data_IF_736166874862
#
_entry.id   IF_736166874862
#
_cell.length_a   1.000
_cell.length_b   1.000
_cell.length_c   1.000
_cell.angle_alpha   90.00
_cell.angle_beta   90.00
_cell.angle_gamma   90.00
#
_symmetry.space_group_name_H-M   'P 1'
#
loop_
_entity.id
_entity.type
_entity.pdbx_description
1 polymer ?
#
# COMPACT_ATOMS: atom_id res chain seq x y z
N UNK A 1 -10.21 -26.50 -18.35
CA UNK A 1 -9.12 -25.61 -18.31
C UNK A 1 -9.64 -25.17 -16.52
N UNK A 2 -8.92 -25.58 -15.90
CA UNK A 2 -9.02 -25.26 -14.30
C UNK A 2 -8.59 -23.18 -14.54
N UNK A 3 -9.45 -22.67 -14.56
CA UNK A 3 -9.04 -20.99 -14.49
C UNK A 3 -8.26 -20.87 -13.16
N UNK A 4 -7.75 -20.18 -13.23
CA UNK A 4 -6.70 -19.56 -12.11
C UNK A 4 -7.81 -19.09 -10.75
N UNK A 5 -9.01 -18.57 -10.68
CA UNK A 5 -9.58 -18.24 -9.78
C UNK A 5 -10.29 -19.41 -9.52
N UNK A 6 -10.69 -20.68 -10.44
CA UNK A 6 -11.21 -22.06 -9.77
C UNK A 6 -10.31 -23.14 -9.18
N UNK A 7 -8.67 -22.29 -9.40
CA UNK A 7 -7.66 -23.30 -8.34
C UNK A 7 -7.59 -22.92 -7.35
N UNK A 8 -7.46 -21.53 -7.14
CA UNK A 8 -7.72 -20.76 -5.75
C UNK A 8 -8.93 -20.93 -5.03
N UNK A 9 -10.39 -21.03 -5.66
CA UNK A 9 -11.77 -21.40 -4.93
C UNK A 9 -11.29 -23.15 -4.37
N UNK A 10 -10.95 -23.82 -5.46
CA UNK A 10 -10.23 -25.32 -5.02
C UNK A 10 -9.84 -25.02 -3.60
N UNK A 11 -9.04 -24.61 -3.63
CA UNK A 11 -7.63 -24.56 -2.50
C UNK A 11 -8.52 -23.61 -1.12
N UNK A 12 -9.10 -22.77 -1.21
CA UNK A 12 -9.79 -21.93 -0.14
C UNK A 12 -11.26 -23.16 0.30
N UNK A 13 -11.83 -23.97 -0.22
CA UNK A 13 -12.38 -25.20 -0.10
C UNK A 13 -11.85 -26.47 0.29
N UNK A 14 -10.46 -26.83 0.28
CA UNK A 14 -9.73 -27.62 1.55
C UNK A 14 -10.35 -28.71 0.13
N UNK A 15 -10.21 -28.19 -1.11
CA UNK A 15 -10.55 -29.28 -2.83
C UNK A 15 -9.27 -29.10 -3.25
N UNK A 16 -8.90 -30.65 -3.77
CA UNK A 16 -7.73 -30.75 -4.74
C UNK A 16 -7.91 -29.55 -6.37
N UNK A 17 -7.31 -28.66 -6.35
CA UNK A 17 -7.02 -27.87 -7.07
C UNK A 17 -5.81 -28.40 -8.26
N UNK A 18 -5.35 -29.69 -8.30
CA UNK A 18 -4.83 -29.91 -9.43
C UNK A 18 -3.06 -29.45 -8.95
N UNK A 19 -3.24 -28.54 -8.64
CA UNK A 19 -1.65 -28.26 -8.35
C UNK A 19 -1.89 -27.04 -7.26
N UNK A 20 -0.52 -26.38 -6.95
CA UNK A 20 -0.58 -25.41 -5.89
C UNK A 20 -1.12 -24.15 -6.40
N UNK A 21 -2.15 -22.93 -6.04
CA UNK A 21 -2.43 -21.81 -6.29
C UNK A 21 -1.16 -20.76 -6.08
N UNK A 22 -0.68 -20.17 -6.83
CA UNK A 22 0.64 -19.37 -7.10
C UNK A 22 -0.06 -17.71 -6.83
N UNK A 23 -0.26 -17.10 -5.60
CA UNK A 23 0.34 -15.39 -5.26
C UNK A 23 1.57 -15.09 -5.17
N UNK A 24 1.58 -14.10 -6.26
CA UNK A 24 2.92 -13.41 -6.26
C UNK A 24 2.73 -11.97 -6.77
N UNK A 25 2.63 -11.00 -6.04
CA UNK A 25 2.51 -9.73 -6.10
C UNK A 25 1.03 -8.87 -6.38
N UNK A 26 0.16 -9.62 -5.56
CA UNK A 26 -1.27 -9.40 -5.36
C UNK A 26 -1.16 -8.90 -4.10
N UNK A 27 -0.68 -8.81 -3.01
CA UNK A 27 -0.62 -8.09 -1.59
C UNK A 27 1.20 -7.04 -1.73
N UNK A 28 1.10 -5.99 -0.59
CA UNK A 28 2.53 -5.69 -0.28
C UNK A 28 3.16 -6.66 0.49
N UNK A 29 2.35 -7.57 0.97
CA UNK A 29 3.20 -9.29 1.36
C UNK A 29 3.46 -9.92 0.64
N UNK A 30 3.20 -9.98 -0.76
CA UNK A 30 3.62 -11.01 -1.38
C UNK A 30 3.81 -10.37 -2.80
N UNK A 31 4.44 -9.23 -2.78
CA UNK A 31 4.99 -8.51 -3.97
C UNK A 31 6.92 -8.64 -3.39
N UNK A 32 7.76 -7.83 -4.36
CA UNK A 32 8.70 -8.03 -4.50
C UNK A 32 9.32 -6.54 -5.19
N UNK A 33 10.41 -6.15 -4.85
CA UNK A 33 11.41 -4.95 -4.92
C UNK A 33 11.23 -4.79 -6.61
N UNK A 34 10.98 -3.79 -7.22
CA UNK A 34 10.91 -3.33 -8.52
C UNK A 34 12.42 -3.81 -9.26
N UNK A 35 13.62 -3.81 -8.73
CA UNK A 35 14.36 -4.22 -9.28
C UNK A 35 14.73 -5.89 -9.48
N UNK A 36 13.80 -6.64 -8.93
CA UNK A 36 13.58 -7.90 -9.05
C UNK A 36 12.72 -7.91 -9.76
N UNK A 37 11.34 -7.32 -10.16
CA UNK A 37 10.75 -7.53 -11.14
C UNK A 37 11.07 -6.92 -12.52
N UNK A 38 11.90 -6.03 -12.71
CA UNK A 38 13.11 -6.03 -13.81
C UNK A 38 13.94 -7.28 -14.28
N UNK A 39 14.88 -8.17 -13.15
CA UNK A 39 15.45 -8.77 -13.46
C UNK A 39 14.48 -10.20 -14.15
N UNK A 40 13.38 -10.35 -13.18
CA UNK A 40 12.53 -11.62 -13.74
C UNK A 40 12.20 -11.22 -15.15
N UNK A 41 11.77 -9.95 -15.80
CA UNK A 41 11.16 -9.71 -17.41
C UNK A 41 12.49 -10.03 -17.81
N UNK A 42 13.53 -9.67 -17.64
CA UNK A 42 14.65 -9.98 -18.78
C UNK A 42 15.49 -11.41 -18.33
N UNK A 43 15.24 -12.48 -17.43
CA UNK A 43 15.19 -14.06 -17.89
C UNK A 43 14.21 -14.61 -18.48
N UNK A 44 12.98 -13.74 -18.23
CA UNK A 44 11.94 -14.18 -19.23
C UNK A 44 12.06 -14.03 -20.60
N UNK A 45 12.82 -13.40 -21.21
CA UNK A 45 12.95 -12.25 -22.45
C UNK A 45 12.20 -11.88 -22.65
N UNK A 46 11.06 -11.50 -21.56
CA UNK A 46 10.13 -9.97 -21.98
C UNK A 46 10.55 -8.21 -22.38
N UNK A 47 10.14 -7.95 -23.44
CA UNK A 47 10.19 -6.69 -23.68
C UNK A 47 10.75 -5.46 -22.17
N UNK A 48 11.87 -4.79 -22.61
CA UNK A 48 11.90 -3.93 -21.33
C UNK A 48 11.37 -2.71 -21.19
N UNK A 49 10.72 -2.36 -20.15
CA UNK A 49 10.01 -1.39 -19.61
C UNK A 49 9.96 -0.93 -18.62
N UNK A 50 9.67 0.57 -18.03
CA UNK A 50 9.69 0.96 -16.79
C UNK A 50 8.86 0.04 -15.84
N UNK A 51 8.87 0.07 -14.41
CA UNK A 51 8.69 -0.97 -14.27
C UNK A 51 7.59 -0.43 -12.85
N UNK A 52 6.34 -0.18 -12.89
CA UNK A 52 5.16 0.25 -11.97
C UNK A 52 5.16 0.36 -10.70
N UNK A 53 5.49 1.56 -9.57
CA UNK A 53 5.66 0.69 -8.55
C UNK A 53 3.82 1.00 -7.58
N UNK A 54 4.37 -0.04 -7.45
CA UNK A 54 2.57 -0.42 -6.50
C UNK A 54 2.34 -0.24 -4.97
N UNK A 55 3.97 -0.05 -4.29
CA UNK A 55 3.95 0.10 -3.54
C UNK A 55 5.33 1.24 -3.18
N UNK A 56 5.00 2.31 -2.73
CA UNK A 56 6.04 2.96 -2.49
C UNK A 56 7.19 2.98 -1.82
N UNK A 57 6.18 2.78 -0.38
CA UNK A 57 7.01 2.49 1.22
C UNK A 57 8.18 1.44 0.42
N UNK A 58 7.83 0.68 0.27
CA UNK A 58 8.74 -0.94 0.10
C UNK A 58 9.42 -1.35 -1.33
N UNK A 59 9.24 0.05 -2.47
CA UNK A 59 9.68 0.17 -3.85
C UNK A 59 8.90 -1.15 -4.67
N UNK A 60 7.90 -1.91 -3.95
CA UNK A 60 7.10 -3.23 -4.58
C UNK A 60 6.86 -2.45 -6.14
N UNK A 61 7.33 -3.45 -7.14
CA UNK A 61 6.92 -3.64 -8.30
C UNK A 61 5.67 -4.37 -8.81
N UNK A 62 4.73 -3.47 -10.12
CA UNK A 62 3.57 -4.47 -10.64
C UNK A 62 3.85 -5.79 -11.03
N UNK A 63 3.41 -6.86 -10.96
CA UNK A 63 3.54 -8.02 -11.73
C UNK A 63 2.67 -7.91 -12.79
N UNK A 64 3.14 -7.27 -14.05
CA UNK A 64 2.27 -7.54 -15.16
C UNK A 64 2.06 -8.65 -15.66
N UNK A 65 1.12 -8.25 -16.68
CA UNK A 65 0.23 -10.09 -17.26
C UNK A 65 0.96 -10.76 -17.81
N UNK A 66 2.41 -10.13 -18.23
CA UNK A 66 3.04 -10.60 -18.93
C UNK A 66 4.16 -11.54 -18.54
N UNK A 67 4.34 -10.84 -17.47
CA UNK A 67 5.44 -11.32 -16.20
C UNK A 67 4.39 -12.69 -15.00
N UNK A 68 3.25 -12.27 -14.89
CA UNK A 68 2.22 -13.13 -14.34
C UNK A 68 2.21 -14.18 -14.99
N UNK A 69 1.96 -14.40 -16.38
CA UNK A 69 1.53 -15.63 -17.07
C UNK A 69 2.68 -16.22 -17.19
N UNK A 70 4.01 -15.64 -17.25
CA UNK A 70 5.45 -16.34 -17.35
C UNK A 70 5.54 -16.98 -15.65
N UNK A 71 5.37 -16.44 -14.81
CA UNK A 71 5.31 -17.35 -13.68
C UNK A 71 4.48 -18.50 -12.99
N UNK A 72 3.07 -18.38 -13.77
CA UNK A 72 1.75 -18.62 -13.76
C UNK A 72 1.22 -18.15 -12.03
N UNK A 73 1.55 -16.97 -12.06
CA UNK A 73 0.56 -16.17 -10.95
C UNK A 73 -0.90 -16.17 -10.91
N UNK A 74 -1.74 -17.07 -10.19
CA UNK A 74 -3.32 -17.17 -9.88
C UNK A 74 -4.13 -16.28 -9.16
N UNK A 75 -3.46 -15.02 -8.77
CA UNK A 75 -3.92 -13.84 -7.85
C UNK A 75 -3.40 -12.24 -9.15
N UNK A 76 -4.73 -11.84 -8.34
CA UNK A 76 -4.36 -10.09 -9.22
C UNK A 76 -5.26 -9.43 -8.14
N UNK A 77 -4.26 -8.13 -7.59
CA UNK A 77 -4.65 -7.11 -6.94
C UNK A 77 -6.03 -6.13 -6.96
N UNK A 78 -6.14 -5.60 -6.53
CA UNK A 78 -7.29 -4.55 -6.02
C UNK A 78 -6.77 -3.38 -4.96
N UNK A 79 -5.68 -2.09 -5.32
CA UNK A 79 -5.66 -1.62 -4.40
C UNK A 79 -6.57 -0.05 -4.61
N UNK A 80 -6.15 0.81 -3.70
CA UNK A 80 -6.67 1.72 -3.23
C UNK A 80 -6.00 3.01 -4.62
N UNK A 81 -7.49 4.41 -4.94
CA UNK A 81 -6.35 5.36 -5.71
C UNK A 81 -5.44 6.35 -5.06
N UNK A 82 -5.48 5.80 -3.87
CA UNK A 82 -3.79 6.61 -3.37
C UNK A 82 -2.80 5.53 -2.58
N UNK A 83 -2.01 5.81 -2.29
CA UNK A 83 -1.18 5.08 -1.29
C UNK A 83 -0.56 5.24 0.00
N UNK A 84 0.51 4.95 0.63
CA UNK A 84 0.35 5.44 2.04
C UNK A 84 0.88 6.71 2.70
N UNK A 85 1.34 7.36 1.18
CA UNK A 85 2.33 9.00 1.48
C UNK A 85 0.64 9.87 0.66
N UNK A 86 -0.64 9.07 0.79
CA UNK A 86 -2.04 10.16 0.26
C UNK A 86 -1.38 10.57 -1.37
N UNK A 87 -0.88 9.54 -1.95
CA UNK A 87 -0.06 10.28 -3.56
C UNK A 87 -1.23 9.29 -4.29
N UNK A 88 -1.95 10.10 -5.30
CA UNK A 88 -2.87 9.45 -6.09
C UNK A 88 -2.23 8.31 -7.30
N UNK A 89 -2.14 7.32 -7.42
CA UNK A 89 -2.04 6.22 -7.75
C UNK A 89 -2.74 6.25 -9.17
N UNK A 90 -3.44 7.04 -9.42
CA UNK A 90 -3.68 6.53 -10.84
C UNK A 90 -3.69 7.70 -11.89
N UNK A 91 -2.23 8.17 -11.43
CA UNK A 91 -1.77 9.25 -12.73
C UNK A 91 -0.33 9.01 -12.30
N UNK A 92 0.50 8.34 -13.27
CA UNK A 92 1.53 7.99 -12.65
C UNK A 92 2.75 8.25 -14.10
N UNK A 93 3.94 8.73 -13.82
CA UNK A 93 4.81 9.56 -14.79
C UNK A 93 6.07 8.76 -14.60
N UNK A 94 7.00 8.59 -15.86
CA UNK A 94 8.46 7.76 -15.59
C UNK A 94 9.27 8.56 -14.93
N UNK A 95 10.30 8.23 -13.88
CA UNK A 95 11.56 8.58 -13.08
C UNK A 95 12.43 7.49 -13.00
N UNK A 96 14.04 7.98 -13.03
CA UNK A 96 14.96 7.45 -12.98
C UNK A 96 15.07 7.44 -11.08
N UNK A 97 15.38 6.29 -10.82
CA UNK A 97 15.41 5.81 -9.54
C UNK A 97 17.30 6.00 -8.61
N UNK A 98 17.36 6.45 -7.92
CA UNK A 98 19.08 6.45 -7.37
C UNK A 98 20.09 5.67 -8.13
N UNK A 99 19.53 4.02 -8.27
CA UNK A 99 20.45 3.12 -9.19
C UNK A 99 20.28 3.10 -10.04
N UNK A 100 18.99 4.10 -11.08
CA UNK A 100 19.60 3.97 -12.20
C UNK A 100 18.22 3.10 -13.27
N UNK A 101 17.80 2.69 -12.37
CA UNK A 101 16.39 1.80 -12.62
C UNK A 101 15.01 2.67 -13.47
N UNK A 102 14.83 2.40 -14.63
CA UNK A 102 13.50 3.53 -14.73
C UNK A 102 12.14 3.06 -14.10
N UNK A 103 11.09 3.52 -13.47
CA UNK A 103 10.11 2.94 -13.41
C UNK A 103 9.35 3.61 -13.25
N UNK A 104 7.58 3.65 -13.31
CA UNK A 104 6.94 4.56 -13.28
C UNK A 104 6.00 4.76 -11.39
N UNK A 105 5.90 5.77 -11.38
CA UNK A 105 5.35 6.40 -9.84
C UNK A 105 4.53 7.30 -10.14
N UNK A 106 3.27 7.57 -8.94
CA UNK A 106 2.88 8.95 -8.78
C UNK A 106 3.35 10.14 -9.09
N UNK A 107 1.87 10.31 -10.07
CA UNK A 107 2.28 12.11 -10.77
C UNK A 107 3.49 13.05 -9.53
N UNK A 108 3.25 13.38 -8.52
CA UNK A 108 3.41 14.31 -7.70
C UNK A 108 4.77 13.50 -6.69
N UNK A 109 5.75 12.15 -6.78
CA UNK A 109 6.54 11.45 -6.29
C UNK A 109 7.25 12.00 -7.06
N UNK A 110 8.50 12.42 -6.38
CA UNK A 110 9.57 13.05 -6.57
C UNK A 110 11.14 12.03 -6.75
N UNK A 111 11.77 10.94 -7.01
CA UNK A 111 12.94 10.39 -6.66
C UNK A 111 14.26 11.39 -7.42
N UNK A 112 14.61 12.52 -7.19
CA UNK A 112 15.69 13.25 -7.66
C UNK A 112 16.17 13.47 -6.36
N UNK A 113 17.81 12.38 -6.02
CA UNK A 113 18.06 13.01 -5.12
C UNK A 113 18.78 14.18 -4.28
N UNK A 114 18.75 14.90 -2.92
CA UNK A 114 19.13 16.23 -2.95
C UNK A 114 20.73 15.95 -3.00
N UNK A 115 21.41 17.20 -2.37
CA UNK A 115 23.02 17.23 -2.42
C UNK A 115 23.73 15.86 -1.78
N UNK A 116 22.85 15.23 -0.26
CA UNK A 116 23.77 14.42 -0.18
C UNK A 116 23.24 13.04 -0.46
N UNK A 117 22.14 13.19 -1.57
CA UNK A 117 22.07 11.79 -2.44
C UNK A 117 20.93 11.08 -1.47
N UNK A 118 20.38 11.98 -1.21
CA UNK A 118 19.41 11.10 -0.11
C UNK A 118 17.79 11.71 -0.77
N UNK A 119 16.85 10.56 -0.83
CA UNK A 119 15.84 11.03 -1.38
C UNK A 119 14.28 11.21 -0.46
N UNK A 120 13.66 12.07 -0.85
CA UNK A 120 12.83 12.71 0.30
C UNK A 120 11.36 12.47 -0.27
N UNK A 121 10.42 11.78 0.68
CA UNK A 121 9.04 11.68 0.11
C UNK A 121 8.00 12.92 1.11
N UNK A 122 7.20 13.21 0.46
CA UNK A 122 6.18 14.40 1.11
C UNK A 122 4.89 14.15 0.82
N UNK A 123 3.94 13.71 2.33
CA UNK A 123 2.63 13.60 2.79
C UNK A 123 1.95 14.41 1.10
N UNK A 124 1.21 13.63 0.42
CA UNK A 124 0.36 14.01 -0.65
C UNK A 124 1.21 15.15 -1.96
N UNK A 125 2.35 14.54 -1.92
CA UNK A 125 3.36 15.47 -2.61
C UNK A 125 3.92 16.61 -2.24
N UNK A 126 3.37 17.45 -1.12
CA UNK A 126 2.94 18.97 -0.86
C UNK A 126 4.74 19.09 -0.01
N UNK A 127 5.29 19.47 -1.03
CA UNK A 127 6.55 20.41 -0.34
C UNK A 127 6.55 21.47 0.59
N UNK A 128 5.49 21.90 0.90
CA UNK A 128 5.36 23.29 1.50
C UNK A 128 5.27 22.43 3.16
N UNK A 129 4.80 21.46 3.67
CA UNK A 129 5.24 20.50 4.89
C UNK A 129 6.47 19.66 4.86
N UNK A 130 7.10 19.00 6.25
CA UNK A 130 8.43 18.49 6.54
C UNK A 130 7.72 17.23 5.64
N UNK A 131 9.13 16.46 5.36
CA UNK A 131 9.16 15.21 4.69
C UNK A 131 8.52 14.34 5.32
N UNK A 132 7.95 13.24 5.42
CA UNK A 132 7.14 12.22 5.97
C UNK A 132 8.06 10.97 5.73
N UNK A 133 8.88 10.98 4.74
CA UNK A 133 9.96 10.00 4.64
C UNK A 133 11.07 10.02 3.64
N UNK A 134 11.77 9.28 3.83
CA UNK A 134 13.44 9.45 2.97
C UNK A 134 14.03 8.27 2.59
N UNK A 135 14.40 7.81 1.45
CA UNK A 135 15.10 6.74 1.21
C UNK A 135 16.70 7.35 1.58
N UNK A 136 17.58 6.58 1.98
CA UNK A 136 18.94 7.80 2.94
C UNK A 136 20.10 6.90 1.05
N UNK A 137 21.21 7.66 1.13
CA UNK A 137 22.05 7.38 0.14
C UNK A 137 22.52 6.07 -0.04
N UNK A 138 22.35 4.89 -1.28
CA UNK A 138 22.48 3.97 -1.37
C UNK A 138 21.56 2.57 -0.68
N UNK A 139 20.66 3.31 -0.19
CA UNK A 139 19.15 2.51 0.11
C UNK A 139 18.25 2.56 -1.04
N UNK A 140 17.21 1.31 -1.02
CA UNK A 140 16.43 0.83 -1.80
C UNK A 140 15.11 1.06 -1.42
N UNK A 141 15.19 1.16 -0.22
CA UNK A 141 13.68 1.32 0.70
C UNK A 141 13.48 2.46 0.89
N UNK A 142 12.02 3.10 1.18
CA UNK A 142 11.53 4.31 2.27
C UNK A 142 11.86 3.99 2.92
N UNK A 143 12.64 5.11 4.41
CA UNK A 143 11.79 4.99 5.56
C UNK A 143 11.24 5.95 6.17
N UNK A 144 10.53 5.64 6.99
CA UNK A 144 9.27 6.57 7.72
C UNK A 144 10.12 7.74 8.56
N UNK A 145 9.90 9.13 8.31
CA UNK A 145 9.73 10.14 9.39
C UNK A 145 9.30 9.75 10.43
N UNK A 146 9.99 10.07 11.84
CA UNK A 146 9.12 9.97 13.09
C UNK A 146 9.30 11.96 12.95
N UNK A 147 7.68 12.33 13.15
CA UNK A 147 7.30 13.18 13.08
C UNK A 147 6.71 13.73 14.73
N UNK A 148 6.57 12.65 15.67
CA UNK A 148 6.24 13.11 16.78
C UNK A 148 6.09 14.33 17.62
N UNK A 149 5.45 14.96 17.91
CA UNK A 149 5.39 16.21 18.93
C UNK A 149 5.41 15.58 20.42
N UNK A 150 5.84 16.88 21.34
CA UNK A 150 5.68 16.18 22.97
C UNK A 150 4.43 15.97 23.06
N UNK A 151 4.23 14.63 23.70
CA UNK A 151 2.74 14.25 24.03
C UNK A 151 2.49 14.82 25.41
N UNK A 152 1.70 15.57 25.74
CA UNK A 152 0.70 15.94 26.80
C UNK A 152 -0.16 14.89 27.07
N UNK A 153 -0.47 14.40 27.82
CA UNK A 153 -1.40 12.97 28.79
C UNK A 153 -2.94 13.16 28.55
N UNK A 154 -3.05 14.66 29.21
CA UNK A 154 -4.57 15.26 29.57
C UNK A 154 -4.82 15.89 27.99
N UNK A 155 -4.24 16.03 26.88
CA UNK A 155 -4.74 16.22 25.48
C UNK A 155 -4.30 15.23 24.46
N UNK A 156 -4.38 14.33 24.87
CA UNK A 156 -4.22 12.70 23.80
C UNK A 156 -5.76 12.74 23.46
N UNK A 157 -6.16 12.86 22.23
CA UNK A 157 -7.24 12.93 21.83
C UNK A 157 -7.26 11.24 20.47
N UNK A 158 -8.02 10.19 20.96
CA UNK A 158 -7.77 9.35 20.08
C UNK A 158 -8.37 9.13 18.78
N UNK A 159 -9.16 10.39 18.02
CA UNK A 159 -9.19 11.11 17.03
C UNK A 159 -8.01 11.44 16.20
N UNK A 160 -6.91 11.87 16.74
CA UNK A 160 -6.01 12.40 16.24
C UNK A 160 -4.73 10.82 15.86
N UNK A 161 -4.97 9.60 16.08
CA UNK A 161 -4.57 8.62 15.45
C UNK A 161 -5.61 7.77 14.31
N UNK A 162 -6.90 8.24 14.07
CA UNK A 162 -7.56 7.90 13.38
C UNK A 162 -7.66 8.95 11.98
N UNK A 163 -6.92 9.69 12.11
CA UNK A 163 -7.26 11.31 10.91
C UNK A 163 -7.11 10.67 9.86
N UNK A 164 -5.75 9.56 9.23
CA UNK A 164 -5.60 9.18 7.73
C UNK A 164 -6.75 8.19 7.44
N UNK A 165 -7.62 7.99 8.27
CA UNK A 165 -9.09 6.76 8.21
C UNK A 165 -10.11 7.56 7.90
N UNK A 166 -10.83 7.30 6.62
CA UNK A 166 -12.14 7.69 6.93
C UNK A 166 -13.07 6.48 6.27
N UNK A 167 -14.60 7.19 5.86
CA UNK A 167 -15.70 6.59 4.93
C UNK A 167 -15.64 6.67 4.07
N UNK A 168 -15.71 5.83 2.74
CA UNK A 168 -15.10 5.65 1.04
C UNK A 168 -16.33 6.68 0.83
N UNK A 169 -15.56 7.32 -0.36
CA UNK A 169 -16.72 8.07 -1.00
C UNK A 169 -17.49 7.59 -2.32
N UNK A 170 -18.49 8.07 -2.96
CA UNK A 170 -19.20 7.56 -4.13
C UNK A 170 -17.63 7.21 -5.21
N UNK A 171 -17.29 8.20 -5.25
CA UNK A 171 -16.32 8.51 -6.42
C UNK A 171 -15.22 7.24 -5.96
N UNK A 172 -14.61 6.79 -4.19
CA UNK A 172 -14.11 5.89 -4.52
C UNK A 172 -14.53 4.32 -4.94
N UNK A 173 -15.99 4.37 -4.14
CA UNK A 173 -16.63 3.02 -4.56
C UNK A 173 -16.75 2.79 -6.11
N UNK A 174 -16.86 3.95 -6.86
CA UNK A 174 -17.08 3.76 -8.30
C UNK A 174 -15.37 2.96 -8.85
N UNK A 175 -14.87 3.73 -8.35
CA UNK A 175 -12.91 3.28 -8.77
C UNK A 175 -12.65 2.12 -8.74
N UNK A 176 -13.79 1.24 -7.10
CA UNK A 176 -13.58 -0.07 -7.08
C UNK A 176 -13.99 -0.74 -6.97
N UNK A 177 -15.12 -0.38 -7.73
CA UNK A 177 -16.00 -1.20 -9.31
C UNK A 177 -15.46 -1.37 -10.20
N UNK A 178 -14.85 -0.38 -11.05
CA UNK A 178 -14.28 -0.26 -11.62
C UNK A 178 -13.12 -1.15 -11.60
N UNK A 179 -12.11 -1.33 -10.93
CA UNK A 179 -10.62 -1.66 -10.81
C UNK A 179 -11.07 -3.14 -10.47
N UNK A 180 -12.48 -3.95 -9.44
CA UNK A 180 -12.77 -5.09 -9.81
C UNK A 180 -13.71 -5.49 -11.04
N UNK A 181 -14.22 -4.92 -11.97
CA UNK A 181 -14.53 -5.44 -13.18
C UNK A 181 -12.98 -6.11 -13.93
N UNK A 182 -12.48 -4.62 -14.32
CA UNK A 182 -10.85 -5.42 -14.61
C UNK A 182 -10.28 -6.72 -14.36
N UNK A 183 -10.37 -6.65 -13.20
CA UNK A 183 -9.60 -7.62 -12.70
C UNK A 183 -10.50 -8.70 -12.93
N UNK A 184 -11.41 -9.06 -12.68
CA UNK A 184 -12.11 -10.24 -12.79
C UNK A 184 -12.00 -10.88 -14.31
N UNK A 185 -11.92 -9.77 -15.42
CA UNK A 185 -11.86 -9.99 -16.43
C UNK A 185 -10.37 -11.19 -17.02
N UNK A 186 -9.30 -10.65 -15.82
CA UNK A 186 -8.19 -11.60 -16.06
C UNK A 186 -8.86 -12.83 -15.84
N UNK A 187 -9.31 -13.81 -15.41
CA UNK A 187 -9.63 -15.19 -15.18
C UNK A 187 -9.08 -14.86 -13.59
N UNK A 188 -8.24 -14.60 -12.87
CA UNK A 188 -7.30 -14.76 -11.95
C UNK A 188 -8.60 -14.75 -10.81
N UNK A 189 -7.99 -15.11 -9.60
CA UNK A 189 -8.39 -14.52 -8.23
C UNK A 189 -8.28 -13.00 -7.68
N UNK A 190 -8.84 -12.41 -7.64
CA UNK A 190 -9.19 -11.26 -7.10
C UNK A 190 -8.90 -11.30 -5.55
N UNK A 191 -7.63 -10.27 -5.00
CA UNK A 191 -7.44 -10.00 -3.76
C UNK A 191 -7.36 -8.57 -3.41
N UNK A 192 -8.14 -8.51 -2.71
CA UNK A 192 -8.89 -6.70 -2.36
C UNK A 192 -8.32 -6.40 -0.85
N UNK A 193 -6.82 -5.31 -1.19
CA UNK A 193 -7.06 -4.73 -0.22
C UNK A 193 -7.80 -3.37 -0.10
N UNK A 194 -8.77 -2.93 0.71
CA UNK A 194 -9.52 -1.79 0.55
C UNK A 194 -10.49 -1.27 1.83
N UNK A 195 -10.44 -0.55 2.33
CA UNK A 195 -11.92 -0.47 3.20
C UNK A 195 -11.41 -0.66 4.92
N UNK A 196 -10.34 -1.18 4.75
CA UNK A 196 -9.76 -1.23 6.30
C UNK A 196 -9.03 -0.11 6.82
N UNK A 197 -8.75 -0.43 8.03
CA UNK A 197 -7.57 0.51 8.81
C UNK A 197 -6.59 -0.15 9.17
N UNK A 198 -5.68 0.73 10.23
CA UNK A 198 -4.54 -0.26 10.59
C UNK A 198 -4.52 -1.09 11.57
N UNK A 199 -5.63 -1.05 12.55
CA UNK A 199 -5.57 -1.71 13.46
C UNK A 199 -3.98 -1.87 14.17
N UNK A 200 -3.35 -1.00 14.51
CA UNK A 200 -2.08 -1.31 15.44
C UNK A 200 -0.84 -1.72 14.20
N UNK A 201 -0.79 -1.47 13.30
CA UNK A 201 0.61 -1.81 12.35
C UNK A 201 0.88 -0.72 12.14
N UNK A 202 2.75 -1.11 12.83
CA UNK A 202 3.35 -0.06 13.04
C UNK A 202 4.07 0.69 11.65
N UNK A 203 3.44 0.33 10.58
CA UNK A 203 3.84 0.84 9.25
C UNK A 203 3.42 1.73 9.42
N UNK A 204 1.75 2.36 9.93
CA UNK A 204 1.00 3.22 9.78
C UNK A 204 0.94 4.49 10.63
N UNK A 205 1.74 4.16 11.70
CA UNK A 205 1.97 4.67 12.94
C UNK A 205 2.37 6.34 13.16
N UNK A 206 3.09 6.01 12.01
CA UNK A 206 4.05 7.65 11.74
C UNK A 206 3.03 8.52 10.86
N UNK A 207 2.03 8.13 10.38
CA UNK A 207 1.12 8.45 9.80
C UNK A 207 1.70 9.70 8.46
N UNK A 208 2.46 8.41 7.87
CA UNK A 208 3.36 9.26 6.15
C UNK A 208 2.52 10.18 5.36
N UNK A 209 1.09 9.52 5.29
CA UNK A 209 0.53 10.35 4.57
C UNK A 209 -0.09 11.40 4.93
N UNK A 210 -0.19 12.12 6.25
CA UNK A 210 -0.34 13.03 7.19
C UNK A 210 0.35 14.09 6.85
N UNK A 211 0.13 15.48 6.45
CA UNK A 211 1.13 16.78 6.34
C UNK A 211 1.67 17.53 7.39
N UNK A 212 0.77 16.88 8.83
CA UNK A 212 0.83 17.57 10.18
C UNK A 212 0.26 16.54 11.23
N UNK A 213 0.82 15.11 11.22
CA UNK A 213 0.31 14.01 12.33
C UNK A 213 0.39 14.36 13.44
N UNK A 214 -0.91 14.15 14.00
CA UNK A 214 -1.31 14.41 15.37
C UNK A 214 -1.29 13.21 16.44
N UNK A 215 -1.58 12.88 17.11
CA UNK A 215 -1.40 11.90 18.76
C UNK A 215 0.18 11.52 18.58
N UNK A 216 -0.10 9.87 18.94
CA UNK A 216 1.36 8.61 18.87
C UNK A 216 1.83 8.71 17.63
N UNK A 217 2.58 8.98 17.03
CA UNK A 217 3.18 8.93 15.85
C UNK A 217 5.02 8.32 15.89
N UNK A 218 5.27 8.06 17.55
CA UNK A 218 5.93 7.28 17.10
C UNK A 218 6.21 6.02 17.06
N UNK A 219 6.71 5.15 16.34
CA UNK A 219 6.68 3.79 16.78
C UNK A 219 7.18 3.21 18.36
N UNK A 220 8.07 3.75 19.16
CA UNK A 220 8.39 3.76 20.55
C UNK A 220 6.96 3.78 21.10
N UNK A 221 6.72 4.86 21.35
CA UNK A 221 5.82 5.59 22.27
C UNK A 221 4.29 4.96 21.96
N UNK A 222 4.20 4.11 20.86
CA UNK A 222 3.31 3.12 20.69
C UNK A 222 3.20 2.12 20.82
N UNK A 223 4.63 1.53 21.09
CA UNK A 223 4.70 0.53 22.03
C UNK A 223 4.73 0.46 23.51
N UNK A 224 5.06 1.58 23.78
CA UNK A 224 4.94 1.85 24.96
C UNK A 224 3.41 2.13 25.70
N UNK A 225 2.60 2.35 24.91
CA UNK A 225 1.18 2.87 24.83
C UNK A 225 0.64 1.64 25.45
N UNK A 226 0.97 0.30 24.76
CA UNK A 226 0.36 -1.11 24.73
C UNK A 226 0.27 -1.72 26.53
N UNK A 227 1.19 -0.60 27.05
CA UNK A 227 1.23 -0.83 29.09
C UNK A 227 0.55 0.22 29.60
N UNK A 228 1.38 1.64 29.22
CA UNK A 228 0.65 2.64 29.60
C UNK A 228 -0.30 3.75 29.28
N UNK A 229 -0.99 3.53 28.37
CA UNK A 229 -2.23 3.86 27.57
C UNK A 229 -3.06 2.79 26.60
N UNK A 230 -3.69 2.00 27.52
CA UNK A 230 -4.43 0.47 26.95
C UNK A 230 -5.88 1.30 27.15
N UNK A 231 -6.47 2.40 27.92
CA UNK A 231 -8.07 2.90 27.39
C UNK A 231 -7.45 3.73 26.04
N UNK A 232 -6.66 4.74 25.90
CA UNK A 232 -6.65 5.42 24.92
C UNK A 232 -6.26 4.32 23.55
N UNK A 233 -5.70 3.67 23.66
CA UNK A 233 -5.31 2.46 22.59
C UNK A 233 -6.87 1.66 21.87
N UNK A 234 -7.44 1.25 22.81
CA UNK A 234 -8.75 0.70 22.90
C UNK A 234 -9.70 2.00 22.26
N UNK A 235 -9.33 2.76 22.50
CA UNK A 235 -10.37 3.90 22.08
C UNK A 235 -10.07 4.09 20.77
N UNK A 236 -8.66 4.28 20.21
CA UNK A 236 -8.45 4.15 18.50
C UNK A 236 -9.01 2.92 17.69
N UNK A 237 -8.72 1.94 18.56
CA UNK A 237 -9.17 0.65 17.85
C UNK A 237 -10.49 0.62 17.54
N UNK A 238 -11.39 0.83 18.38
CA UNK A 238 -13.09 1.33 18.24
C UNK A 238 -13.49 1.67 17.20
N UNK A 239 -12.74 3.29 17.39
CA UNK A 239 -13.06 3.99 15.82
C UNK A 239 -12.52 3.89 14.75
N UNK A 240 -11.45 2.74 14.72
CA UNK A 240 -10.82 2.47 13.14
C UNK A 240 -11.77 0.79 12.92
N UNK A 241 -12.35 0.06 13.86
CA UNK A 241 -12.88 -0.68 13.69
C UNK A 241 -14.30 -0.57 13.12
N UNK A 242 -14.96 0.69 13.70
CA UNK A 242 -15.98 1.34 13.23
C UNK A 242 -16.15 1.71 12.03
N UNK A 243 -14.96 2.34 11.48
CA UNK A 243 -15.05 2.74 9.83
C UNK A 243 -14.56 1.60 9.21
N UNK A 244 -13.74 1.08 9.33
CA UNK A 244 -13.66 -0.33 8.83
C UNK A 244 -14.73 -1.41 8.49
N UNK A 245 -15.74 -1.65 9.50
CA UNK A 245 -16.91 -2.26 8.85
C UNK A 245 -18.19 -1.18 8.16
N UNK A 246 -17.95 0.20 8.85
CA UNK A 246 -18.69 0.98 7.68
C UNK A 246 -18.51 0.82 6.13
N UNK A 247 -17.00 0.67 6.17
CA UNK A 247 -16.55 0.93 4.67
C UNK A 247 -17.02 -0.72 4.19
N UNK A 248 -16.58 -1.70 4.88
CA UNK A 248 -16.85 -2.86 4.18
C UNK A 248 -18.29 -3.23 3.96
N UNK A 249 -19.29 -2.62 4.35
CA UNK A 249 -20.86 -2.51 4.47
C UNK A 249 -20.81 -2.10 3.20
N UNK A 250 -20.59 -1.06 2.38
CA UNK A 250 -20.86 -0.27 1.51
C UNK A 250 -19.78 -0.61 0.35
N UNK A 251 -18.59 -1.78 0.52
CA UNK A 251 -18.16 -2.02 -0.40
C UNK A 251 -19.04 -3.40 -1.24
N UNK A 252 -19.80 -3.86 0.20
CA UNK A 252 -20.08 -4.74 0.01
C UNK A 252 -21.72 -4.72 -0.79
N UNK A 253 -21.99 -3.91 -0.73
CA UNK A 253 -23.77 -3.16 -1.83
C UNK A 253 -23.21 -3.14 -2.69
N UNK A 254 -21.61 -2.35 -2.95
CA UNK A 254 -21.45 -1.96 -4.41
C UNK A 254 -21.03 -3.06 -5.42
N UNK A 255 -20.66 -3.74 -4.48
CA UNK A 255 -19.39 -4.89 -5.66
C UNK A 255 -19.92 -6.82 -5.44
N UNK A 256 -21.08 -6.61 -4.20
CA UNK A 256 -22.03 -7.43 -4.05
C UNK A 256 -23.03 -8.24 -4.51
#
# INVERSE_FOLDING_TARGET
MNRSRDKVRCALNHQNAGSIPVDFGSTAVTGIHCRIVEALRNYYGLAPRPVKIVDAFQMLGEIDAELAEKIGVDCISIGGPKDIFDLDTTRMHEQTTPWGQRVLVPEAMDLTPDMRGDVYVYAGGDQNYPPSAVMPKGCYFINAIERQQPIEEDRLDPEDNVEEFGLLTENDLAYYCAEADKAYQTGRAVVASFGGTALGDVAFVPGMGLKQPKGIRSVVEWYMSTAMRQDYLHQVFEKEIDIAIANYEKLWAALG
#
